data_IF_059017422073
#
_entry.id   IF_059017422073
#
_cell.length_a   1.000
_cell.length_b   1.000
_cell.length_c   1.000
_cell.angle_alpha   90.00
_cell.angle_beta   90.00
_cell.angle_gamma   90.00
#
_symmetry.space_group_name_H-M   'P 1'
#
loop_
_entity.id
_entity.type
_entity.pdbx_description
1 polymer ?
#
# COMPACT_ATOMS: atom_id res chain seq x y z
N UNK A 1 11.87 -20.90 3.26
CA UNK A 1 11.58 -19.48 2.33
C UNK A 1 9.97 -19.38 2.98
N UNK A 2 9.60 -18.53 4.07
CA UNK A 2 8.13 -18.11 4.18
C UNK A 2 8.49 -17.24 3.05
N UNK A 3 7.60 -17.02 2.18
CA UNK A 3 6.84 -16.04 0.81
C UNK A 3 6.79 -14.62 1.96
N UNK A 4 7.19 -14.05 1.36
CA UNK A 4 6.44 -12.29 2.35
C UNK A 4 5.08 -11.98 2.32
N UNK A 5 4.48 -11.78 3.51
CA UNK A 5 3.16 -11.55 3.15
C UNK A 5 2.56 -10.83 2.26
N UNK A 6 2.33 -11.31 1.39
CA UNK A 6 1.59 -11.28 -0.30
C UNK A 6 1.01 -9.31 0.10
N UNK A 7 0.68 -9.24 0.97
CA UNK A 7 -0.24 -7.74 1.22
C UNK A 7 -0.18 -7.23 2.17
N UNK A 8 0.68 -6.06 2.82
CA UNK A 8 0.45 -5.71 3.81
C UNK A 8 -0.89 -4.30 4.55
N UNK A 9 -1.32 -4.46 5.39
CA UNK A 9 -2.21 -3.52 6.31
C UNK A 9 -1.97 -2.02 5.87
N UNK A 10 -2.83 -1.10 6.01
CA UNK A 10 -2.66 0.04 5.93
C UNK A 10 -1.41 0.73 6.54
N UNK A 11 -1.65 -0.02 7.94
CA UNK A 11 -0.64 0.37 9.46
C UNK A 11 1.29 -0.08 8.74
N UNK A 12 0.73 -1.26 8.25
CA UNK A 12 2.32 -1.62 7.91
C UNK A 12 2.96 -0.84 6.41
N UNK A 13 1.89 -0.76 5.61
CA UNK A 13 2.30 0.03 4.56
C UNK A 13 2.87 1.71 4.91
N UNK A 14 2.09 2.22 6.15
CA UNK A 14 2.38 3.48 6.76
C UNK A 14 4.03 3.65 6.92
N UNK A 15 4.15 2.31 7.89
CA UNK A 15 4.94 2.07 8.55
C UNK A 15 6.41 1.63 7.27
N UNK A 16 6.49 0.85 6.48
CA UNK A 16 7.31 1.00 5.30
C UNK A 16 7.69 2.14 4.29
N UNK A 17 6.91 2.86 4.14
CA UNK A 17 6.14 4.26 3.52
C UNK A 17 7.14 5.08 4.55
N UNK A 18 7.29 5.05 5.49
CA UNK A 18 7.66 6.03 7.02
C UNK A 18 6.89 7.43 6.72
N UNK A 19 5.35 6.96 6.69
CA UNK A 19 4.41 8.31 6.43
C UNK A 19 3.05 8.12 7.53
N UNK A 20 2.37 9.00 7.47
CA UNK A 20 0.98 9.03 8.71
C UNK A 20 0.22 8.17 8.09
N UNK A 21 -0.54 7.09 8.21
CA UNK A 21 -1.36 6.60 8.11
C UNK A 21 -2.81 7.78 7.14
N UNK A 22 -2.40 8.54 7.42
CA UNK A 22 -3.67 9.58 6.52
C UNK A 22 -3.26 9.62 6.11
N UNK A 23 -1.64 9.89 5.16
CA UNK A 23 -0.98 10.15 3.51
C UNK A 23 -1.60 8.92 3.18
N UNK A 24 -1.46 7.60 3.83
CA UNK A 24 -1.94 5.80 3.35
C UNK A 24 -3.17 6.48 2.80
N UNK A 25 -4.05 6.63 3.43
CA UNK A 25 -5.63 7.23 2.74
C UNK A 25 -6.07 8.22 1.62
N UNK A 26 -4.88 9.37 1.88
CA UNK A 26 -5.03 9.81 0.79
C UNK A 26 -4.46 9.24 -0.41
N UNK A 27 -3.37 8.14 -0.63
CA UNK A 27 -3.06 7.93 -1.93
C UNK A 27 -3.90 6.55 -2.52
N UNK A 28 -4.45 6.16 -1.28
CA UNK A 28 -6.13 5.31 -1.54
C UNK A 28 -7.23 5.55 -2.21
N UNK A 29 -7.54 7.29 -1.89
CA UNK A 29 -8.12 7.91 -2.01
C UNK A 29 -7.99 8.77 -4.23
N UNK A 30 -6.71 9.34 -3.85
CA UNK A 30 -6.08 9.44 -5.24
C UNK A 30 -6.02 8.02 -5.87
N UNK A 31 -6.33 6.90 -5.70
CA UNK A 31 -6.25 6.01 -6.80
C UNK A 31 -5.02 5.65 -7.32
N UNK A 32 -3.85 6.48 -6.50
CA UNK A 32 -2.46 6.28 -6.86
C UNK A 32 -1.49 4.95 -6.15
N UNK A 33 -2.21 4.33 -5.39
CA UNK A 33 -1.86 2.66 -4.84
C UNK A 33 -3.42 2.15 -4.64
N UNK A 34 -3.15 0.81 -5.78
CA UNK A 34 -3.81 -0.05 -5.47
C UNK A 34 -3.98 -0.81 -4.32
N UNK A 35 -4.95 -0.74 -3.74
CA UNK A 35 -5.68 -1.53 -2.63
C UNK A 35 -6.53 -3.17 -2.97
N UNK A 36 -6.71 -3.73 -1.92
CA UNK A 36 -7.69 -5.23 -2.21
C UNK A 36 -8.62 -4.45 -0.94
N UNK A 37 -9.65 -4.68 -0.84
CA UNK A 37 -10.63 -4.42 0.25
C UNK A 37 -10.49 -5.91 1.05
N UNK A 38 -10.30 -6.23 1.95
CA UNK A 38 -10.49 -7.45 2.45
C UNK A 38 -11.41 -7.66 3.85
N UNK A 39 -12.64 -7.91 3.32
CA UNK A 39 -13.90 -7.48 4.82
C UNK A 39 -13.84 -5.71 5.41
N UNK A 40 -13.01 -5.43 6.02
CA UNK A 40 -13.22 -3.84 6.81
C UNK A 40 -11.55 -3.31 6.54
N UNK A 41 -10.60 -4.58 6.31
CA UNK A 41 -9.73 -3.82 5.83
C UNK A 41 -9.23 -3.84 4.81
N UNK A 42 -7.91 -2.60 4.21
CA UNK A 42 -7.34 -2.57 3.01
C UNK A 42 -6.12 -3.39 3.11
N UNK A 43 -5.90 -4.37 1.97
CA UNK A 43 -4.55 -5.07 2.32
C UNK A 43 -3.46 -4.35 0.72
N UNK A 44 -2.66 -3.61 0.84
CA UNK A 44 -1.63 -3.43 0.02
C UNK A 44 -0.30 -4.09 -0.47
N UNK A 45 -0.59 -4.74 -1.66
CA UNK A 45 0.62 -5.61 -2.04
C UNK A 45 1.99 -5.01 -2.29
N UNK A 46 3.28 -5.87 -1.58
CA UNK A 46 3.82 -5.03 -1.72
C UNK A 46 4.61 -4.45 -3.01
N UNK A 47 4.26 -5.36 -3.90
CA UNK A 47 4.63 -5.00 -5.32
C UNK A 47 3.98 -3.43 -5.86
N UNK A 48 2.92 -3.42 -5.29
CA UNK A 48 2.41 -1.97 -5.57
C UNK A 48 2.66 -0.81 -4.79
N UNK A 49 3.45 -1.14 -3.38
CA UNK A 49 4.23 -0.47 -2.76
C UNK A 49 5.50 0.01 -3.42
N UNK A 50 5.88 -1.18 -3.97
CA UNK A 50 7.74 -0.93 -4.51
C UNK A 50 7.06 -0.31 -5.76
N UNK A 51 6.00 -0.33 -6.74
CA UNK A 51 5.50 0.27 -7.91
C UNK A 51 5.63 1.90 -7.79
N UNK A 52 4.80 1.79 -6.70
CA UNK A 52 4.51 4.08 -5.99
C UNK A 52 6.37 4.27 -5.88
N UNK A 53 7.02 3.31 -5.46
CA UNK A 53 8.33 3.96 -4.81
C UNK A 53 9.50 4.62 -5.89
N UNK A 54 8.81 3.47 -6.95
CA UNK A 54 9.77 3.08 -8.04
C UNK A 54 9.36 4.82 -9.02
N UNK A 55 8.45 5.30 -8.84
CA UNK A 55 8.10 6.26 -9.25
C UNK A 55 6.79 5.59 -10.83
N UNK A 56 6.81 4.83 -10.81
CA UNK A 56 5.63 4.01 -11.85
C UNK A 56 4.27 4.17 -11.89
N UNK A 57 4.30 5.75 -11.05
CA UNK A 57 2.90 6.10 -10.93
C UNK A 57 1.75 5.96 -12.13
N UNK A 58 0.63 5.09 -11.96
CA UNK A 58 -0.56 4.72 -12.96
C UNK A 58 -1.18 6.43 -12.93
N UNK A 59 -0.49 7.26 -14.00
CA UNK A 59 -0.89 7.60 -15.08
C UNK A 59 -2.05 7.46 -15.68
#
# INVERSE_FOLDING_TARGET
MMPAPAALTVDEAAAHLRVSRWMVYQLIWANQLRTRRIGRCHRISLVELDRYLSGEEAA
#
